data_IF_361274837000
#
_entry.id   IF_361274837000
#
_cell.length_a   1.000
_cell.length_b   1.000
_cell.length_c   1.000
_cell.angle_alpha   90.00
_cell.angle_beta   90.00
_cell.angle_gamma   90.00
#
_symmetry.space_group_name_H-M   'P 1'
#
loop_
_entity.id
_entity.type
_entity.pdbx_description
1 polymer ?
#
# COMPACT_ATOMS: atom_id res chain seq x y z
N UNK A 1 -12.41 8.28 -6.16
CA UNK A 1 -10.98 8.33 -5.44
C UNK A 1 -10.07 6.99 -5.47
N UNK A 2 -9.14 7.86 -5.58
CA UNK A 2 -7.85 7.07 -6.20
C UNK A 2 -6.81 7.17 -4.82
N UNK A 3 -6.20 5.53 -4.26
CA UNK A 3 -5.12 5.72 -3.76
C UNK A 3 -3.86 5.71 -4.73
N UNK A 4 -2.55 6.14 -4.39
CA UNK A 4 -1.52 6.30 -5.60
C UNK A 4 -0.60 5.86 -4.75
N UNK A 5 -0.07 4.44 -5.37
CA UNK A 5 1.36 3.85 -4.31
C UNK A 5 2.56 3.38 -5.53
N UNK A 6 3.41 3.96 -5.74
CA UNK A 6 3.92 4.31 -6.92
C UNK A 6 5.67 4.59 -6.40
N UNK A 7 6.23 3.63 -6.96
CA UNK A 7 7.83 3.74 -6.63
C UNK A 7 8.61 3.31 -7.49
N UNK A 8 10.13 3.71 -8.12
CA UNK A 8 10.77 2.96 -9.02
C UNK A 8 11.82 1.65 -8.10
N UNK A 9 12.08 0.79 -9.00
CA UNK A 9 12.65 -0.30 -8.41
C UNK A 9 14.10 0.06 -7.92
N UNK A 10 14.27 1.74 -8.11
CA UNK A 10 15.81 2.06 -7.19
C UNK A 10 14.98 2.59 -5.95
N UNK A 11 14.11 2.75 -5.55
CA UNK A 11 13.06 2.58 -4.28
C UNK A 11 12.83 4.34 -4.40
N UNK A 12 12.85 4.83 -5.50
CA UNK A 12 12.34 6.67 -5.62
C UNK A 12 11.18 6.58 -5.79
N UNK A 13 10.68 7.77 -4.98
CA UNK A 13 8.83 8.42 -4.58
C UNK A 13 7.82 8.53 -6.14
N UNK A 14 7.40 7.91 -7.08
CA UNK A 14 6.88 8.36 -8.29
C UNK A 14 5.49 8.98 -8.23
N UNK A 15 5.11 8.90 -6.88
CA UNK A 15 3.05 8.78 -6.25
C UNK A 15 3.17 10.01 -6.63
N UNK A 16 3.96 11.73 -6.29
CA UNK A 16 3.84 12.51 -6.52
C UNK A 16 2.86 12.75 -7.90
N UNK A 17 3.91 12.50 -8.71
CA UNK A 17 3.53 12.09 -10.62
C UNK A 17 2.46 11.60 -10.93
N UNK A 18 2.23 10.85 -10.21
CA UNK A 18 0.91 10.16 -10.95
C UNK A 18 0.12 10.68 -10.25
N UNK A 19 0.24 11.09 -8.95
CA UNK A 19 -1.41 11.93 -8.35
C UNK A 19 -1.83 12.95 -8.82
N UNK A 20 -0.52 14.16 -9.27
CA UNK A 20 -1.05 15.03 -10.49
C UNK A 20 -1.19 14.91 -11.69
N UNK A 21 -1.14 13.38 -12.04
CA UNK A 21 -1.58 13.55 -13.59
C UNK A 21 -2.99 12.57 -13.25
N UNK A 22 -3.45 11.74 -12.47
CA UNK A 22 -4.73 11.75 -12.02
C UNK A 22 -6.03 12.55 -11.75
N UNK A 23 -5.29 13.53 -11.26
CA UNK A 23 -5.89 14.94 -10.64
C UNK A 23 -6.10 15.73 -12.41
N UNK A 24 -5.46 15.93 -13.11
CA UNK A 24 -5.36 16.06 -14.12
C UNK A 24 -6.61 15.55 -15.17
N UNK A 25 -6.25 14.10 -15.33
CA UNK A 25 -7.51 13.80 -15.54
C UNK A 25 -8.99 13.55 -15.52
N UNK A 26 -9.24 14.36 -14.16
CA UNK A 26 -10.14 14.83 -13.34
C UNK A 26 -10.16 13.62 -11.82
N UNK A 27 -9.39 12.64 -12.20
CA UNK A 27 -9.91 11.74 -10.73
C UNK A 27 -9.42 12.59 -9.11
N UNK A 28 -10.49 12.14 -8.16
CA UNK A 28 -9.94 12.76 -6.65
C UNK A 28 -8.66 11.79 -6.29
N UNK A 29 -8.42 12.11 -5.67
CA UNK A 29 -6.74 11.12 -5.00
C UNK A 29 -7.03 11.42 -3.50
N UNK A 30 -6.38 10.24 -2.67
CA UNK A 30 -6.34 10.25 -1.90
C UNK A 30 -4.78 9.57 -1.13
N UNK A 31 -4.31 9.74 0.12
CA UNK A 31 -3.28 9.17 0.90
C UNK A 31 -3.90 7.65 2.14
N UNK A 32 -4.58 7.87 2.05
CA UNK A 32 -5.42 7.52 3.44
C UNK A 32 -6.20 6.10 2.68
N UNK A 33 -6.02 4.59 3.07
CA UNK A 33 -6.77 3.86 2.79
C UNK A 33 -7.96 3.74 3.50
N UNK A 34 -8.85 3.55 2.29
CA UNK A 34 -10.61 3.59 3.00
C UNK A 34 -11.54 2.82 2.25
N UNK A 35 -12.79 2.67 2.42
CA UNK A 35 -13.85 1.98 1.72
C UNK A 35 -14.49 2.78 0.61
N UNK A 36 -13.78 4.22 0.67
CA UNK A 36 -14.39 5.26 -0.32
C UNK A 36 -13.79 5.26 -1.63
N UNK A 37 -12.76 4.75 -1.66
CA UNK A 37 -11.20 4.32 -2.69
C UNK A 37 -12.17 3.18 -3.81
N UNK A 38 -11.56 3.48 -5.14
CA UNK A 38 -12.36 3.15 -5.83
C UNK A 38 -11.39 2.47 -6.58
N UNK A 39 -10.14 3.00 -6.77
CA UNK A 39 -8.88 2.30 -7.17
C UNK A 39 -7.46 2.63 -6.48
N UNK A 40 -6.91 1.80 -6.51
CA UNK A 40 -5.45 1.73 -6.02
C UNK A 40 -4.26 1.10 -7.30
N UNK A 41 -3.61 2.29 -7.29
CA UNK A 41 -2.17 2.76 -8.03
C UNK A 41 -1.26 1.80 -7.75
N UNK A 42 -1.00 0.79 -8.10
CA UNK A 42 0.22 -0.09 -7.62
C UNK A 42 1.65 0.06 -8.20
N UNK A 43 2.37 -0.19 -7.50
CA UNK A 43 3.72 -0.29 -8.15
C UNK A 43 4.95 -0.01 -6.69
N UNK A 44 5.31 -1.06 -6.70
CA UNK A 44 6.36 -1.09 -5.68
C UNK A 44 6.20 -0.64 -4.24
N UNK A 45 4.48 -0.63 -3.78
CA UNK A 45 4.09 0.17 -2.28
C UNK A 45 4.04 -0.42 -1.69
N UNK A 46 3.53 -0.03 -0.25
CA UNK A 46 3.45 -0.99 0.87
C UNK A 46 2.69 -2.24 0.76
N UNK A 47 3.24 -3.71 1.12
CA UNK A 47 2.95 -4.89 1.26
C UNK A 47 1.47 -4.77 1.98
N UNK A 48 1.60 -3.70 3.38
CA UNK A 48 0.40 -3.30 4.24
C UNK A 48 -0.35 -3.23 2.99
N UNK A 49 -0.56 -2.13 2.71
CA UNK A 49 -1.82 -1.44 1.48
C UNK A 49 -2.06 -2.63 1.04
N UNK A 50 -1.81 -3.39 0.07
CA UNK A 50 -2.20 -4.40 -0.87
C UNK A 50 -2.94 -5.93 0.59
N UNK A 51 -2.14 -6.00 1.01
CA UNK A 51 -3.13 -6.95 2.45
C UNK A 51 -4.28 -6.17 3.00
N UNK A 52 -4.79 -4.88 3.02
CA UNK A 52 -5.58 -3.84 3.18
C UNK A 52 -6.47 -4.40 2.44
N UNK A 53 -6.10 -4.34 1.25
CA UNK A 53 -6.95 -4.40 -0.33
C UNK A 53 -7.33 -5.95 -0.46
N UNK A 54 -6.54 -7.01 -0.11
CA UNK A 54 -7.22 -8.06 -0.29
C UNK A 54 -8.40 -8.19 1.44
N UNK A 55 -8.06 -7.63 2.03
CA UNK A 55 -9.05 -8.16 3.66
C UNK A 55 -10.51 -7.65 2.78
N UNK A 56 -10.46 -6.31 2.96
CA UNK A 56 -11.56 -5.63 2.22
C UNK A 56 -12.66 -6.29 0.99
N UNK A 57 -11.58 -6.38 -0.33
CA UNK A 57 -12.25 -6.99 -1.83
C UNK A 57 -13.19 -8.61 -0.92
N UNK A 58 -11.82 -9.33 -0.51
CA UNK A 58 -12.87 -10.63 0.15
C UNK A 58 -13.86 -10.37 0.98
N UNK A 59 -14.47 -9.40 1.97
CA UNK A 59 -15.11 -9.40 2.71
C UNK A 59 -16.33 -8.38 1.75
N UNK A 60 -16.07 -8.12 0.96
CA UNK A 60 -17.21 -7.41 -0.29
C UNK A 60 -17.72 -8.49 -0.86
N UNK A 61 -16.91 -9.60 -1.30
CA UNK A 61 -17.20 -10.42 -1.95
C UNK A 61 -17.99 -11.50 -0.98
N UNK A 62 -17.78 -11.74 0.21
CA UNK A 62 -18.31 -12.73 0.93
C UNK A 62 -19.78 -11.85 1.91
N UNK A 63 -20.04 -10.71 1.87
CA UNK A 63 -21.35 -10.27 2.24
C UNK A 63 -22.19 -9.62 1.48
N UNK A 64 -21.70 -9.41 -0.31
CA UNK A 64 -22.37 -8.70 -0.91
C UNK A 64 -22.33 -7.22 -0.69
N UNK A 65 -21.63 -6.56 0.03
CA UNK A 65 -21.92 -5.22 1.19
C UNK A 65 -20.96 -4.15 0.27
N UNK A 66 -20.93 -3.09 -0.07
CA UNK A 66 -19.69 -2.34 -0.76
C UNK A 66 -19.27 -2.41 -2.28
N UNK A 67 -18.10 -1.90 -2.66
CA UNK A 67 -17.58 -1.95 -3.69
C UNK A 67 -16.26 -2.61 -3.96
N UNK A 68 -15.88 -3.77 -4.35
CA UNK A 68 -14.73 -4.11 -4.59
C UNK A 68 -13.46 -2.72 -4.99
N UNK A 69 -12.46 -2.93 -4.84
CA UNK A 69 -11.41 -1.54 -5.21
C UNK A 69 -10.75 -2.71 -6.28
N UNK A 70 -10.97 -1.88 -7.54
CA UNK A 70 -10.01 -2.24 -8.41
C UNK A 70 -8.42 -1.97 -7.86
N UNK A 71 -7.18 -2.59 -7.83
CA UNK A 71 -6.04 -2.92 -8.10
C UNK A 71 -5.16 -2.62 -9.28
N UNK A 72 -4.59 -1.33 -9.68
CA UNK A 72 -4.18 -1.64 -11.39
C UNK A 72 -2.51 -0.93 -11.03
N UNK A 73 -1.65 -1.47 -12.06
CA UNK A 73 -0.47 -1.05 -12.37
C UNK A 73 -0.02 0.00 -12.84
N UNK A 74 0.59 0.76 -12.80
CA UNK A 74 1.08 2.54 -13.02
C UNK A 74 0.86 2.46 -14.35
N UNK A 75 1.00 1.47 -15.45
CA UNK A 75 0.05 1.90 -16.64
C UNK A 75 -1.09 2.38 -17.19
N UNK A 76 -1.68 1.42 -16.41
CA UNK A 76 -3.59 2.12 -16.61
C UNK A 76 -3.15 3.48 -16.67
N UNK A 77 -2.74 3.91 -15.22
CA UNK A 77 -2.64 5.75 -15.52
C UNK A 77 -2.18 6.33 -16.84
N UNK A 78 -0.73 5.96 -17.06
CA UNK A 78 -0.66 5.97 -18.41
C UNK A 78 -1.28 6.07 -19.76
N UNK A 79 -1.59 4.95 -20.21
CA UNK A 79 -2.49 5.01 -20.83
C UNK A 79 -3.50 5.38 -20.97
N UNK A 80 -4.35 6.01 -19.72
CA UNK A 80 -5.68 6.41 -19.23
C UNK A 80 -5.11 8.09 -20.34
N UNK A 81 -3.91 8.84 -19.71
CA UNK A 81 -3.78 10.08 -19.82
C UNK A 81 -2.88 9.80 -21.81
N UNK A 82 -2.56 8.97 -22.20
CA UNK A 82 -2.89 8.82 -23.71
C UNK A 82 -3.88 8.98 -24.53
N UNK A 83 -4.86 8.21 -23.92
CA UNK A 83 -6.12 7.71 -24.98
C UNK A 83 -7.04 8.91 -24.31
N UNK A 84 -6.68 10.04 -23.52
CA UNK A 84 -7.70 10.98 -22.50
C UNK A 84 -9.20 10.35 -22.38
N UNK A 85 -8.74 9.06 -22.17
CA UNK A 85 -10.24 8.00 -21.61
C UNK A 85 -10.09 7.31 -20.86
N UNK A 86 -10.76 6.71 -19.85
CA UNK A 86 -10.33 5.62 -18.94
C UNK A 86 -10.45 4.72 -18.98
N UNK A 87 -9.32 4.06 -19.23
CA UNK A 87 -9.03 2.49 -19.30
C UNK A 87 -9.39 1.53 -19.16
N UNK A 88 -10.10 0.30 -19.22
CA UNK A 88 -10.54 -0.87 -18.37
C UNK A 88 -10.03 -1.46 -17.63
N UNK A 89 -10.46 -1.27 -16.86
CA UNK A 89 -9.38 -1.87 -15.34
C UNK A 89 -9.05 -3.65 -15.07
N UNK A 90 -10.02 -4.13 -15.48
CA UNK A 90 -10.20 -5.63 -15.49
C UNK A 90 -9.07 -6.43 -16.94
N UNK A 91 -8.37 -5.55 -17.63
CA UNK A 91 -7.57 -6.15 -18.52
C UNK A 91 -6.06 -6.41 -17.98
N UNK A 92 -5.34 -7.84 -18.28
CA UNK A 92 -4.48 -8.54 -17.50
C UNK A 92 -2.88 -7.39 -17.66
N UNK A 93 -2.87 -6.51 -19.00
CA UNK A 93 -2.14 -5.53 -18.94
C UNK A 93 -1.60 -4.81 -17.56
N UNK A 94 -2.81 -4.50 -17.06
CA UNK A 94 -3.10 -3.62 -15.61
C UNK A 94 -3.34 -4.84 -14.43
N UNK A 95 -3.31 -5.70 -14.52
CA UNK A 95 -3.42 -6.59 -13.37
C UNK A 95 -2.02 -6.12 -12.50
N UNK A 96 -2.46 -6.52 -11.67
CA UNK A 96 -1.39 -6.56 -10.28
C UNK A 96 -1.72 -7.60 -9.29
N UNK A 97 -0.45 -8.39 -9.07
CA UNK A 97 -0.58 -9.86 -8.18
C UNK A 97 -0.70 -9.50 -6.75
N UNK A 98 -2.01 -9.58 -6.22
CA UNK A 98 -2.30 -9.43 -5.08
C UNK A 98 -2.19 -10.57 -3.54
N UNK A 99 -1.90 -11.99 -4.20
CA UNK A 99 -1.82 -13.05 -4.11
C UNK A 99 -1.12 -13.68 -3.17
N UNK A 100 0.07 -12.94 -3.52
CA UNK A 100 1.26 -13.01 -3.06
C UNK A 100 2.54 -12.24 -2.12
N UNK A 101 0.91 -11.34 -1.66
CA UNK A 101 1.65 -10.61 -0.54
C UNK A 101 1.80 -11.23 1.00
N UNK A 102 3.23 -11.59 1.30
CA UNK A 102 3.62 -12.30 2.17
C UNK A 102 2.36 -11.53 3.33
N UNK A 103 2.26 -12.52 4.14
CA UNK A 103 1.10 -11.93 5.58
C UNK A 103 2.12 -11.54 6.49
N UNK A 104 1.92 -10.17 6.93
CA UNK A 104 2.97 -9.48 7.43
C UNK A 104 2.80 -10.28 8.81
N UNK A 105 3.56 -11.04 8.73
CA UNK A 105 4.08 -11.87 10.00
C UNK A 105 4.32 -10.93 11.04
N UNK A 106 3.44 -10.70 11.91
CA UNK A 106 3.45 -9.70 13.09
C UNK A 106 4.97 -9.72 13.49
N UNK A 107 5.74 -8.29 13.01
CA UNK A 107 6.87 -7.94 13.02
C UNK A 107 7.07 -8.39 14.84
N UNK A 108 7.41 -9.11 15.18
CA UNK A 108 7.80 -9.40 16.63
C UNK A 108 8.61 -8.47 16.57
N UNK A 109 8.64 -7.37 17.84
CA UNK A 109 9.29 -6.61 18.11
C UNK A 109 10.52 -7.32 18.49
N UNK A 110 11.48 -7.17 17.86
CA UNK A 110 12.80 -7.59 18.78
C UNK A 110 12.72 -7.29 19.92
N UNK A 111 13.44 -8.48 20.45
CA UNK A 111 12.82 -8.73 22.07
C UNK A 111 13.60 -7.11 22.47
N UNK A 112 13.14 -6.48 23.58
CA UNK A 112 13.66 -5.59 24.62
C UNK A 112 14.50 -6.73 25.19
N UNK A 113 15.82 -7.32 24.91
CA UNK A 113 16.27 -8.27 25.36
C UNK A 113 16.73 -7.31 27.05
N UNK A 114 16.80 -7.49 28.05
CA UNK A 114 17.06 -6.33 28.84
C UNK A 114 18.30 -6.46 29.00
N UNK A 115 18.98 -5.00 28.76
CA UNK A 115 20.63 -5.14 29.20
C UNK A 115 20.66 -5.47 30.65
N UNK A 116 21.38 -6.34 30.96
CA UNK A 116 22.05 -6.95 31.99
C UNK A 116 21.71 -5.80 32.81
N UNK A 117 21.22 -5.51 34.40
CA UNK A 117 21.20 -4.60 35.00
C UNK A 117 21.88 -4.94 35.97
N UNK A 118 23.11 -4.54 36.86
CA UNK A 118 24.25 -4.86 37.41
C UNK A 118 23.79 -4.41 39.04
N UNK A 119 23.19 -5.03 39.97
CA UNK A 119 22.99 -4.17 41.45
C UNK A 119 24.35 -4.48 41.95
N UNK A 120 25.04 -3.26 41.83
CA UNK A 120 26.08 -3.17 43.15
C UNK A 120 25.50 -2.27 44.36
N UNK A 121 25.16 -2.94 45.69
CA UNK A 121 25.19 -2.21 46.48
C UNK A 121 23.72 -1.20 46.87
N UNK A 122 22.56 -2.06 46.10
CA UNK A 122 21.35 -1.10 46.11
C UNK A 122 21.00 0.17 44.32
N UNK A 123 22.37 -0.17 44.09
CA UNK A 123 22.27 1.23 42.86
C UNK A 123 22.29 0.30 41.24
N UNK A 124 21.55 0.29 40.32
CA UNK A 124 20.97 -0.14 39.39
C UNK A 124 22.05 1.09 38.07
N UNK A 125 23.38 0.41 37.54
CA UNK A 125 24.11 1.19 36.87
C UNK A 125 23.65 0.87 35.64
N UNK A 126 23.05 1.15 34.29
CA UNK A 126 23.24 0.66 33.10
C UNK A 126 25.01 0.57 32.35
N UNK A 127 24.91 -0.77 31.97
CA UNK A 127 26.32 -0.56 31.26
C UNK A 127 26.85 -0.49 30.17
N UNK A 128 27.40 0.97 29.98
CA UNK A 128 27.82 1.33 28.50
C UNK A 128 29.19 0.60 28.38
N UNK A 129 29.12 -0.03 27.13
CA UNK A 129 30.08 -0.79 25.99
C UNK A 129 30.42 0.58 24.84
#
# INVERSE_FOLDING_TARGET
LALVEVFTSDGGCATPAFTVLLQRLGAKTTKTFSERITHLVFKEGSPTTLQRLRVHNKQVIETGFGNEIYCVNSRWVSDCDTGSKRMEETNEAYAVDVEDVPRAGKRRRKSMEPTSLRNIAGNVVRDRK
#
